data_IF_665728716330
#
_entry.id   IF_665728716330
#
_cell.length_a   1.000
_cell.length_b   1.000
_cell.length_c   1.000
_cell.angle_alpha   90.00
_cell.angle_beta   90.00
_cell.angle_gamma   90.00
#
_symmetry.space_group_name_H-M   'P 1'
#
loop_
_entity.id
_entity.type
_entity.pdbx_description
1 polymer ?
#
# COMPACT_ATOMS: atom_id res chain seq x y z
N UNK A 1 -4.25 8.33 -20.47
CA UNK A 1 -3.27 9.16 -19.92
C UNK A 1 -2.95 8.29 -18.41
N UNK A 2 -1.18 7.61 -18.48
CA UNK A 2 -0.98 6.73 -17.42
C UNK A 2 -1.02 7.41 -15.97
N UNK A 3 -1.78 7.18 -14.94
CA UNK A 3 -2.01 7.64 -13.74
C UNK A 3 -0.96 7.52 -13.30
N UNK A 4 -0.94 8.67 -12.44
CA UNK A 4 0.41 9.13 -11.49
C UNK A 4 -0.12 7.84 -10.40
N UNK A 5 1.26 7.06 -10.03
CA UNK A 5 1.18 5.85 -9.04
C UNK A 5 0.54 6.35 -7.77
N UNK A 6 -0.41 5.37 -6.81
CA UNK A 6 -1.08 5.94 -5.40
C UNK A 6 0.09 5.81 -4.67
N UNK A 7 0.69 6.71 -3.89
CA UNK A 7 1.70 6.94 -2.95
C UNK A 7 0.94 6.40 -1.83
N UNK A 8 1.76 5.41 -1.32
CA UNK A 8 1.02 4.54 -0.12
C UNK A 8 2.04 4.30 0.91
N UNK A 9 1.96 4.98 2.21
CA UNK A 9 2.86 4.76 3.25
C UNK A 9 2.67 3.55 4.19
N UNK A 10 4.06 3.17 3.92
CA UNK A 10 3.47 1.34 5.05
C UNK A 10 4.22 2.44 6.40
N UNK A 11 2.75 1.86 7.22
CA UNK A 11 3.24 2.14 8.80
C UNK A 11 3.77 1.06 9.53
N UNK A 12 3.20 -0.09 9.77
CA UNK A 12 3.87 -1.42 10.49
C UNK A 12 3.59 -3.03 9.59
N UNK A 13 4.20 -3.78 9.91
CA UNK A 13 3.97 -5.08 9.93
C UNK A 13 4.10 -5.89 11.15
N UNK A 14 3.25 -7.06 10.65
CA UNK A 14 3.06 -7.96 11.48
C UNK A 14 2.66 -9.69 11.11
N UNK A 15 3.94 -10.37 10.77
CA UNK A 15 4.05 -11.26 10.38
C UNK A 15 3.37 -11.23 8.76
N UNK A 16 1.85 -11.77 8.77
CA UNK A 16 0.94 -11.64 7.10
C UNK A 16 0.54 -10.62 7.56
N UNK A 17 0.50 -9.78 8.20
CA UNK A 17 -0.27 -8.53 8.23
C UNK A 17 0.27 -7.36 7.94
N UNK A 18 0.07 -5.84 7.34
CA UNK A 18 0.59 -5.13 7.16
C UNK A 18 -0.82 -3.92 7.29
N UNK A 19 -0.06 -2.83 8.31
CA UNK A 19 -0.80 -1.44 8.31
C UNK A 19 -0.20 -0.50 7.27
N UNK A 20 -1.09 -0.48 6.15
CA UNK A 20 -1.05 1.01 5.49
C UNK A 20 -1.74 2.30 5.73
N UNK A 21 -1.09 3.41 5.27
CA UNK A 21 -2.06 4.63 4.63
C UNK A 21 -1.36 5.20 3.21
N UNK A 22 -3.21 5.12 3.07
CA UNK A 22 -3.32 5.79 1.96
C UNK A 22 -3.75 7.52 1.68
N UNK A 23 -3.14 7.99 1.01
CA UNK A 23 -2.89 9.93 1.02
C UNK A 23 -4.32 10.24 1.47
N UNK A 24 -5.43 10.21 0.48
CA UNK A 24 -6.81 10.18 0.45
C UNK A 24 -7.46 9.67 1.74
N UNK A 25 -7.22 8.62 2.40
CA UNK A 25 -7.47 8.35 3.97
C UNK A 25 -7.25 8.78 5.11
N UNK A 26 -8.46 8.81 5.99
CA UNK A 26 -7.53 9.33 6.89
C UNK A 26 -6.96 8.40 8.37
N UNK A 27 -7.59 7.35 8.15
CA UNK A 27 -7.24 6.03 8.74
C UNK A 27 -6.29 5.38 8.00
N UNK A 28 -6.10 4.33 8.72
CA UNK A 28 -4.93 2.96 8.47
C UNK A 28 -5.93 2.07 8.25
N UNK A 29 -5.19 1.03 6.82
CA UNK A 29 -5.77 0.26 6.59
C UNK A 29 -4.88 -1.19 6.96
N UNK A 30 -5.68 -2.28 7.46
CA UNK A 30 -4.66 -3.06 7.46
C UNK A 30 -4.92 -4.52 6.43
N UNK A 31 -4.09 -4.56 5.37
CA UNK A 31 -3.92 -5.27 4.66
C UNK A 31 -3.10 -6.81 4.87
N UNK A 32 -3.09 -8.04 3.88
CA UNK A 32 -2.41 -9.38 4.24
C UNK A 32 -1.36 -9.31 3.30
N UNK A 33 -0.44 -9.78 3.31
CA UNK A 33 0.84 -10.74 2.55
C UNK A 33 0.31 -10.63 1.03
N UNK A 34 -0.98 -11.16 0.81
CA UNK A 34 -1.40 -11.20 -0.79
C UNK A 34 -1.65 -10.20 -1.54
N UNK A 35 -2.19 -9.15 -0.33
CA UNK A 35 -2.35 -7.59 -0.90
C UNK A 35 -1.47 -6.70 -1.29
N UNK A 36 -0.38 -6.72 0.04
CA UNK A 36 0.92 -5.91 0.43
C UNK A 36 1.48 -6.69 -1.12
N UNK A 37 2.10 -8.24 -1.18
CA UNK A 37 2.72 -8.42 -2.40
C UNK A 37 1.93 -8.08 -4.11
N UNK A 38 0.64 -8.12 -3.92
CA UNK A 38 0.36 -7.34 -5.14
C UNK A 38 0.12 -6.10 -5.57
N UNK A 39 0.15 -5.39 -4.45
CA UNK A 39 0.47 -3.71 -4.36
C UNK A 39 2.32 -3.49 -4.79
N UNK A 40 2.97 -4.29 -4.27
CA UNK A 40 4.24 -4.00 -4.33
C UNK A 40 4.90 -4.49 -5.70
N UNK A 41 4.41 -5.02 -6.49
CA UNK A 41 4.83 -5.42 -7.71
C UNK A 41 4.01 -4.54 -8.73
N UNK A 42 3.39 -4.06 -8.08
CA UNK A 42 2.49 -2.95 -9.17
C UNK A 42 2.81 -1.68 -9.29
N UNK A 43 4.49 -1.21 -9.13
CA UNK A 43 4.76 -0.05 -9.29
C UNK A 43 3.99 1.22 -9.91
N UNK A 44 3.48 0.76 -11.23
CA UNK A 44 2.57 2.03 -11.95
C UNK A 44 1.55 1.99 -11.26
N UNK A 45 0.42 1.45 -10.54
CA UNK A 45 -0.24 1.68 -9.80
C UNK A 45 -0.20 2.14 -8.32
N UNK A 46 0.70 2.00 -7.23
CA UNK A 46 0.69 2.06 -6.06
C UNK A 46 2.54 1.85 -5.71
N UNK A 47 3.08 3.20 -5.03
CA UNK A 47 4.12 3.39 -4.83
C UNK A 47 4.59 3.24 -3.27
N UNK A 48 4.64 2.53 -2.46
CA UNK A 48 5.54 2.46 -1.50
C UNK A 48 6.40 3.51 -1.17
N UNK A 49 6.14 4.07 -0.07
CA UNK A 49 7.16 5.04 0.82
C UNK A 49 7.72 4.99 2.34
#
# INVERSE_FOLDING_TARGET
>A
MKSKPTLVKLIKSYGNKYDVKFPKLKFEITIDRYCYNKMSNNPEEYKFI
#
